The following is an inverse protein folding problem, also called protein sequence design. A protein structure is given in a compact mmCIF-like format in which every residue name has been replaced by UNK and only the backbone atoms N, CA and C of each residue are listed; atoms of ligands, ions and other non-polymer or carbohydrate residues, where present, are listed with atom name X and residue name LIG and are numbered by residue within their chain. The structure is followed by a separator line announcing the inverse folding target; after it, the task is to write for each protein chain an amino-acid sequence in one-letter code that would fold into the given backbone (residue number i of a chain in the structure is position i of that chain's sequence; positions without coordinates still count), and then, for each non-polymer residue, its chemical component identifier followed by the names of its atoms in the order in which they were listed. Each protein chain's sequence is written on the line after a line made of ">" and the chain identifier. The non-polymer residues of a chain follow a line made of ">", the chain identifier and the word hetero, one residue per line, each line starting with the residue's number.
data_IF_386984030471
#
_entry.id   IF_386984030471
#
_cell.length_a   1.000
_cell.length_b   1.000
_cell.length_c   1.000
_cell.angle_alpha   90.00
_cell.angle_beta   90.00
_cell.angle_gamma   90.00
#
_symmetry.space_group_name_H-M   'P 1'
#
loop_
_entity.id
_entity.type
_entity.pdbx_description
1 polymer ?
#
# COMPACT_ATOMS: atom_id res chain seq x y z
N UNK A 1 -20.35 -0.90 16.14
CA UNK A 1 -18.97 -2.41 15.68
C UNK A 1 -18.00 -2.76 17.24
N UNK A 2 -17.92 -3.72 17.07
CA UNK A 2 -17.10 -3.82 19.04
C UNK A 2 -15.52 -3.55 18.64
N UNK A 3 -15.16 -3.10 19.59
CA UNK A 3 -13.99 -2.87 20.07
C UNK A 3 -13.03 -4.29 20.28
N UNK A 4 -14.05 -5.05 20.24
CA UNK A 4 -12.63 -6.59 20.76
C UNK A 4 -12.22 -7.31 19.38
N UNK A 5 -11.29 -7.98 19.90
CA UNK A 5 -10.45 -8.47 18.95
C UNK A 5 -9.47 -8.14 18.00
N UNK A 6 -8.75 -8.48 17.17
CA UNK A 6 -7.51 -7.87 16.53
C UNK A 6 -8.54 -6.84 15.66
N UNK A 7 -7.74 -5.68 15.35
CA UNK A 7 -7.59 -4.43 14.29
C UNK A 7 -7.41 -4.71 12.59
N UNK A 8 -7.48 -6.02 12.34
CA UNK A 8 -7.58 -6.68 11.22
C UNK A 8 -8.84 -6.06 10.18
N UNK A 9 -8.56 -6.18 8.78
CA UNK A 9 -9.39 -5.87 7.82
C UNK A 9 -11.09 -6.72 8.58
N UNK A 10 -11.73 -6.38 8.30
CA UNK A 10 -13.02 -7.74 9.43
C UNK A 10 -13.97 -7.83 7.57
N UNK A 11 -14.13 -7.24 7.12
CA UNK A 11 -14.69 -7.26 5.69
C UNK A 11 -13.42 -6.95 4.78
N UNK A 12 -13.74 -7.31 3.25
CA UNK A 12 -12.95 -7.10 2.35
C UNK A 12 -13.81 -7.28 1.19
N UNK A 13 -13.96 -5.84 0.50
CA UNK A 13 -14.84 -6.29 -1.07
C UNK A 13 -13.77 -5.91 -2.12
N UNK A 14 -13.83 -6.44 -3.31
CA UNK A 14 -12.86 -6.33 -4.34
C UNK A 14 -13.65 -6.14 -5.98
N UNK A 15 -15.44 -5.48 -5.88
CA UNK A 15 -16.27 -5.42 -6.27
C UNK A 15 -15.73 -4.55 -7.51
N UNK A 16 -14.33 -3.90 -7.75
CA UNK A 16 -14.36 -2.70 -7.98
C UNK A 16 -12.69 -2.88 -8.98
N UNK A 17 -12.12 -4.55 -8.23
CA UNK A 17 -10.80 -4.75 -8.41
C UNK A 17 -9.89 -5.35 -9.73
N UNK A 18 -10.94 -5.56 -10.76
CA UNK A 18 -10.99 -5.72 -12.22
C UNK A 18 -10.90 -4.62 -12.88
N UNK A 19 -10.07 -4.22 -14.14
CA UNK A 19 -9.95 -3.29 -14.80
C UNK A 19 -11.67 -2.91 -15.46
N UNK A 20 -11.85 -2.29 -15.53
CA UNK A 20 -13.37 -1.68 -16.13
C UNK A 20 -13.26 -0.14 -17.17
N UNK A 21 -12.95 -0.41 -18.50
CA UNK A 21 -12.47 1.33 -18.79
C UNK A 21 -13.53 2.35 -18.56
N UNK A 22 -14.80 1.68 -18.61
CA UNK A 22 -16.24 2.97 -18.44
C UNK A 22 -15.48 3.51 -17.53
N UNK A 23 -14.87 3.58 -16.32
CA UNK A 23 -14.75 4.40 -15.17
C UNK A 23 -13.44 5.08 -15.78
N UNK A 24 -12.90 5.22 -16.55
CA UNK A 24 -12.12 5.87 -16.72
C UNK A 24 -10.43 5.84 -16.51
N UNK A 25 -10.31 4.76 -15.81
CA UNK A 25 -9.19 4.39 -15.50
C UNK A 25 -8.90 2.64 -15.51
N UNK A 26 -7.34 2.17 -16.09
CA UNK A 26 -7.34 0.87 -15.90
C UNK A 26 -6.50 0.70 -14.23
N UNK A 27 -6.96 -0.91 -13.86
CA UNK A 27 -6.49 -1.40 -12.67
C UNK A 27 -7.95 -1.27 -11.82
N UNK A 28 -7.38 -1.51 -10.85
CA UNK A 28 -8.70 -1.52 -9.41
C UNK A 28 -8.46 -1.42 -7.81
N UNK A 29 -8.97 -1.24 -7.06
CA UNK A 29 -9.23 -1.42 -6.01
C UNK A 29 -9.33 -2.15 -4.86
N UNK A 30 -9.42 -2.44 -3.75
CA UNK A 30 -10.23 -3.00 -2.90
C UNK A 30 -11.01 -1.85 -1.71
N UNK A 31 -12.23 -2.40 -1.10
CA UNK A 31 -12.31 -1.63 -0.07
C UNK A 31 -11.85 -2.83 1.26
N UNK A 32 -11.39 -2.22 2.18
CA UNK A 32 -10.85 -2.81 3.71
C UNK A 32 -11.84 -2.09 4.75
N UNK A 33 -12.76 -2.70 5.11
CA UNK A 33 -13.55 -2.55 6.31
C UNK A 33 -12.92 -2.73 7.61
N UNK A 34 -12.71 -1.68 8.26
CA UNK A 34 -11.86 -2.12 9.63
C UNK A 34 -12.41 -1.08 10.79
N UNK A 35 -12.51 -1.51 12.27
CA UNK A 35 -13.14 -1.30 12.99
C UNK A 35 -12.20 -0.18 13.15
N UNK A 36 -13.46 0.65 14.53
CA UNK A 36 -12.92 1.90 15.12
C UNK A 36 -11.88 1.50 15.52
N UNK A 37 -11.40 2.58 15.54
CA UNK A 37 -9.58 2.88 16.30
C UNK A 37 -9.87 2.66 17.91
N UNK A 38 -9.20 2.36 19.12
CA UNK A 38 -8.94 2.23 20.72
C UNK A 38 -9.15 3.99 20.82
N UNK A 39 -9.52 3.92 22.13
CA UNK A 39 -9.28 4.93 22.82
C UNK A 39 -8.70 6.39 22.61
N UNK A 40 -7.24 5.99 22.80
CA UNK A 40 -5.85 7.32 22.34
C UNK A 40 -5.61 7.49 20.61
N UNK A 41 -6.40 6.51 20.14
CA UNK A 41 -6.47 7.24 18.64
C UNK A 41 -7.23 7.92 18.25
N UNK A 42 -8.52 7.28 18.69
CA UNK A 42 -9.94 8.28 18.20
C UNK A 42 -9.82 9.21 19.15
N UNK A 43 -9.32 9.77 20.22
CA UNK A 43 -9.10 11.23 21.16
C UNK A 43 -8.00 11.76 20.21
N UNK A 44 -7.13 11.25 19.99
CA UNK A 44 -5.94 11.92 18.83
C UNK A 44 -6.15 12.31 17.55
N UNK A 45 -7.27 11.36 17.32
CA UNK A 45 -7.65 12.18 15.42
C UNK A 45 -9.13 12.73 15.49
N UNK A 46 -9.71 12.54 16.34
CA UNK A 46 -10.68 13.86 16.79
C UNK A 46 -10.61 14.96 17.35
N UNK A 47 -9.44 15.65 17.97
CA UNK A 47 -8.75 16.26 18.33
C UNK A 47 -8.38 17.07 16.99
N UNK A 48 -7.06 16.60 15.99
CA UNK A 48 -6.71 16.84 15.26
C UNK A 48 -7.76 17.68 13.85
N UNK A 49 -9.23 16.71 14.23
CA UNK A 49 -10.08 17.13 12.89
C UNK A 49 -10.99 18.23 14.28
N UNK A 50 -11.03 18.91 14.87
CA UNK A 50 -11.68 19.53 15.90
C UNK A 50 -13.27 18.84 16.34
N UNK A 51 -13.13 17.49 16.42
CA UNK A 51 -14.36 16.48 16.45
C UNK A 51 -14.33 16.27 18.19
N UNK A 52 -13.14 15.76 18.33
CA UNK A 52 -13.62 15.97 19.95
C UNK A 52 -12.05 17.04 20.47
N UNK A 53 -12.74 18.03 21.13
CA UNK A 53 -12.22 18.99 22.31
C UNK A 53 -11.17 18.78 23.09
N UNK A 54 -10.09 19.42 23.04
CA UNK A 54 -9.28 19.57 24.72
C UNK A 54 -10.25 20.24 25.80
N UNK A 55 -10.54 19.47 27.15
CA UNK A 55 -11.18 20.29 27.72
C UNK A 55 -12.48 20.16 28.02
N UNK A 56 -13.13 21.27 28.44
CA UNK A 56 -14.96 21.11 28.40
C UNK A 56 -15.54 21.02 27.31
N UNK A 57 -16.46 19.88 27.23
CA UNK A 57 -17.20 18.81 26.18
C UNK A 57 -16.19 17.40 25.79
N UNK A 58 -15.34 17.33 26.00
CA UNK A 58 -14.52 16.39 25.56
C UNK A 58 -15.11 14.90 25.90
N UNK A 59 -15.68 14.52 27.08
CA UNK A 59 -16.19 13.09 27.32
C UNK A 59 -17.72 12.95 26.48
N UNK A 60 -17.90 14.16 26.48
CA UNK A 60 -19.18 13.95 25.64
C UNK A 60 -19.66 13.97 24.12
N UNK A 61 -18.04 14.55 23.63
CA UNK A 61 -17.88 14.59 22.07
C UNK A 61 -16.74 13.06 21.90
N UNK A 62 -16.19 12.58 23.09
CA UNK A 62 -15.48 11.35 23.18
C UNK A 62 -16.70 10.14 23.23
N UNK A 63 -17.57 10.24 23.86
CA UNK A 63 -18.24 9.05 24.30
C UNK A 63 -19.78 8.79 23.22
N UNK A 64 -20.13 10.14 22.22
CA UNK A 64 -20.83 9.91 20.96
C UNK A 64 -20.02 9.04 19.63
N UNK A 65 -18.89 9.03 19.49
CA UNK A 65 -17.99 8.65 18.84
C UNK A 65 -17.41 7.09 19.47
N UNK A 66 -16.91 6.60 20.35
CA UNK A 66 -16.54 5.63 21.34
C UNK A 66 -17.49 4.68 20.94
N UNK A 67 -16.56 3.46 19.85
CA UNK A 67 -17.61 1.95 19.53
C UNK A 67 -18.22 2.33 18.33
N UNK A 68 -18.31 3.79 17.96
CA UNK A 68 -19.42 4.00 17.11
C UNK A 68 -18.77 4.29 15.52
N UNK A 69 -17.87 4.24 15.40
CA UNK A 69 -16.76 4.45 14.23
C UNK A 69 -16.35 3.02 13.71
N UNK A 70 -16.55 3.49 12.30
CA UNK A 70 -16.08 2.11 10.94
C UNK A 70 -15.24 2.59 10.18
N UNK A 71 -14.28 2.69 9.78
CA UNK A 71 -13.18 3.15 8.46
C UNK A 71 -13.44 2.20 7.35
N UNK A 72 -13.46 2.66 6.02
CA UNK A 72 -13.16 1.99 5.02
C UNK A 72 -11.99 2.40 4.56
N UNK A 73 -10.57 1.47 4.76
CA UNK A 73 -9.29 1.51 3.72
C UNK A 73 -9.45 1.17 2.18
N UNK A 74 -9.10 2.15 1.78
CA UNK A 74 -8.97 1.98 0.44
C UNK A 74 -7.75 1.62 -0.62
N UNK A 75 -7.09 0.49 -0.64
CA UNK A 75 -5.94 0.32 -1.65
C UNK A 75 -6.29 -0.08 -3.07
N UNK A 76 -5.40 1.36 -3.72
CA UNK A 76 -5.64 1.40 -4.97
C UNK A 76 -4.44 0.58 -5.40
N UNK A 77 -4.20 -0.10 -6.79
CA UNK A 77 -3.39 -0.21 -7.59
C UNK A 77 -2.77 0.71 -8.29
N UNK A 78 -1.22 1.37 -8.20
CA UNK A 78 -0.71 2.16 -8.49
C UNK A 78 0.13 1.59 -9.65
N UNK A 79 0.21 2.05 -10.82
CA UNK A 79 0.90 2.00 -12.15
C UNK A 79 2.56 2.03 -12.23
N UNK A 80 3.24 1.02 -12.09
CA UNK A 80 4.60 1.14 -12.48
C UNK A 80 4.69 2.93 -13.66
N UNK A 81 5.39 3.60 -12.93
CA UNK A 81 5.71 4.97 -13.75
C UNK A 81 7.44 5.66 -13.72
N UNK A 82 7.98 5.72 -14.87
CA UNK A 82 9.33 5.61 -15.32
C UNK A 82 9.97 6.57 -14.54
N UNK A 83 8.96 7.88 -14.32
CA UNK A 83 9.69 8.96 -13.64
C UNK A 83 9.51 9.09 -11.93
N UNK A 84 8.76 8.04 -11.16
CA UNK A 84 8.80 7.57 -10.34
C UNK A 84 9.76 6.85 -9.71
N UNK A 85 10.97 7.32 -9.34
CA UNK A 85 12.10 6.47 -8.81
C UNK A 85 12.89 6.51 -7.27
N UNK A 86 13.66 5.74 -6.53
CA UNK A 86 14.43 5.86 -5.85
C UNK A 86 16.02 6.02 -6.23
N UNK A 87 16.35 7.31 -5.67
CA UNK A 87 18.02 7.45 -6.39
C UNK A 87 18.72 7.49 -4.58
N UNK A 88 20.10 7.45 -4.35
CA UNK A 88 20.79 8.05 -3.33
C UNK A 88 20.66 9.53 -3.17
N UNK A 89 20.96 9.82 -2.16
CA UNK A 89 20.74 11.08 -1.79
C UNK A 89 22.57 12.25 -1.77
N UNK A 90 22.80 12.95 -2.37
CA UNK A 90 24.64 13.16 -2.64
C UNK A 90 24.98 13.87 -1.24
N UNK A 91 24.03 14.33 -0.48
CA UNK A 91 24.41 15.43 0.91
C UNK A 91 23.48 14.66 1.82
N UNK A 92 22.69 14.44 2.33
CA UNK A 92 22.29 13.76 2.90
C UNK A 92 22.62 12.23 2.88
N UNK A 93 23.17 11.88 4.61
CA UNK A 93 22.90 10.38 5.20
C UNK A 93 22.54 10.20 6.05
N UNK A 94 22.51 8.49 6.48
CA UNK A 94 21.74 8.41 8.06
C UNK A 94 23.30 8.05 9.48
N UNK A 95 23.17 8.19 9.84
CA UNK A 95 23.99 8.35 11.28
C UNK A 95 25.55 7.01 11.32
N UNK A 96 25.54 6.31 9.98
CA UNK A 96 26.57 5.32 9.77
C UNK A 96 27.15 6.05 8.65
N UNK A 97 26.81 7.49 8.16
CA UNK A 97 27.66 7.82 6.76
C UNK A 97 26.66 6.74 5.24
N UNK A 98 25.82 6.12 5.09
CA UNK A 98 25.11 5.83 4.12
C UNK A 98 24.14 6.66 3.56
N UNK A 99 24.41 7.16 2.12
CA UNK A 99 23.64 8.22 1.61
C UNK A 99 21.79 7.67 1.57
N UNK A 100 21.38 8.52 2.16
CA UNK A 100 19.94 8.42 2.20
C UNK A 100 18.90 8.50 0.74
N UNK A 101 17.91 7.66 1.39
CA UNK A 101 17.09 7.68 -0.14
C UNK A 101 16.39 8.82 -0.49
N UNK A 102 16.33 9.16 -1.51
CA UNK A 102 16.11 9.81 -2.51
C UNK A 102 14.98 9.60 -3.22
N UNK A 103 13.56 10.26 -2.76
CA UNK A 103 12.17 9.33 -3.69
C UNK A 103 11.62 10.55 -4.08
N UNK A 104 11.45 10.15 -5.53
CA UNK A 104 11.23 11.24 -6.22
C UNK A 104 9.54 10.24 -6.60
N UNK A 105 8.29 10.82 -6.43
CA UNK A 105 7.21 9.97 -6.48
C UNK A 105 6.14 10.92 -7.18
N UNK A 106 5.38 11.11 -7.89
CA UNK A 106 4.23 11.49 -8.35
C UNK A 106 3.06 10.57 -8.69
N UNK A 107 1.94 11.22 -8.03
CA UNK A 107 0.73 9.91 -8.58
C UNK A 107 0.27 10.27 -9.92
N UNK A 108 -0.40 9.03 -10.74
CA UNK A 108 -0.14 9.20 -12.06
C UNK A 108 -1.81 10.27 -11.94
N UNK A 109 -2.27 10.30 -13.10
CA UNK A 109 -3.62 10.67 -13.38
C UNK A 109 -4.69 9.68 -13.52
N UNK A 110 -4.44 8.40 -13.88
CA UNK A 110 -5.13 7.08 -13.51
C UNK A 110 -5.25 6.75 -12.23
N UNK A 111 -4.58 6.97 -11.04
CA UNK A 111 -4.20 6.77 -9.86
C UNK A 111 -4.97 7.54 -8.86
N UNK A 112 -5.34 8.88 -9.84
CA UNK A 112 -5.90 10.01 -9.20
C UNK A 112 -7.52 9.88 -9.25
N UNK A 113 -7.87 9.53 -10.93
CA UNK A 113 -9.42 9.05 -11.04
C UNK A 113 -9.59 7.98 -10.62
N UNK A 114 -8.97 6.79 -10.10
CA UNK A 114 -8.94 5.60 -9.69
C UNK A 114 -9.45 5.85 -7.86
N UNK A 115 -8.48 6.41 -7.29
CA UNK A 115 -8.87 7.29 -5.95
C UNK A 115 -10.65 7.69 -5.96
N UNK A 116 -10.77 8.81 -6.70
CA UNK A 116 -11.80 9.93 -6.84
C UNK A 116 -13.10 8.69 -6.73
N UNK A 117 -12.92 7.79 -7.82
CA UNK A 117 -14.17 6.71 -7.84
C UNK A 117 -14.24 6.25 -6.68
N UNK A 118 -13.08 5.36 -6.02
CA UNK A 118 -13.14 5.10 -4.24
C UNK A 118 -13.50 5.17 -3.85
N UNK A 119 -13.41 6.81 -3.39
CA UNK A 119 -14.00 7.66 -2.59
C UNK A 119 -15.72 7.92 -2.42
N UNK A 120 -15.61 7.64 -4.08
CA UNK A 120 -17.78 8.02 -4.22
C UNK A 120 -18.10 6.92 -3.55
N UNK A 121 -17.52 5.45 -4.00
CA UNK A 121 -18.44 4.36 -3.98
C UNK A 121 -17.84 4.05 -2.06
N UNK A 122 -17.14 4.49 -1.68
CA UNK A 122 -16.94 4.46 -0.20
C UNK A 122 -17.83 5.00 0.67
N UNK A 123 -17.70 6.26 -0.05
CA UNK A 123 -19.38 7.34 0.67
C UNK A 123 -20.46 6.78 0.82
N UNK A 124 -21.06 5.91 -0.75
CA UNK A 124 -21.99 5.07 -0.87
C UNK A 124 -22.36 4.13 0.22
N UNK A 125 -20.84 3.12 0.37
CA UNK A 125 -21.38 2.37 1.63
C UNK A 125 -21.62 2.85 2.71
N UNK A 126 -20.82 3.76 2.89
CA UNK A 126 -21.19 4.20 4.03
C UNK A 126 -22.94 4.85 4.33
N UNK A 127 -22.92 5.54 3.94
CA UNK A 127 -24.21 6.50 3.98
C UNK A 127 -25.35 4.99 4.01
N UNK A 128 -25.25 3.91 2.95
CA UNK A 128 -26.08 2.75 3.13
C UNK A 128 -26.34 2.00 3.89
N UNK A 129 -24.86 2.00 4.85
CA UNK A 129 -24.77 1.45 6.05
C UNK A 129 -25.62 2.25 7.07
N UNK A 130 -25.89 3.78 7.09
CA UNK A 130 -26.17 4.86 8.30
C UNK A 130 -25.39 5.75 8.70
N UNK A 131 -24.29 5.70 8.28
CA UNK A 131 -23.50 6.55 9.00
C UNK A 131 -23.88 7.75 8.25
N UNK A 132 -23.35 8.89 9.40
CA UNK A 132 -24.22 10.42 9.37
C UNK A 132 -22.60 11.30 9.08
N UNK A 133 -22.07 11.04 10.43
CA UNK A 133 -20.55 11.81 10.11
C UNK A 133 -19.41 11.33 9.10
N UNK A 134 -19.77 11.34 7.97
CA UNK A 134 -19.09 10.67 6.36
C UNK A 134 -17.94 12.13 6.14
N UNK A 135 -16.63 11.15 6.36
CA UNK A 135 -15.50 11.74 5.23
C UNK A 135 -14.37 11.47 5.05
N UNK A 136 -14.06 11.50 3.39
CA UNK A 136 -13.13 10.94 3.17
C UNK A 136 -11.51 11.52 2.93
N UNK A 137 -10.45 11.19 3.26
CA UNK A 137 -9.17 11.98 3.46
C UNK A 137 -8.21 10.96 2.56
N UNK A 138 -7.61 11.04 1.69
CA UNK A 138 -6.35 10.89 0.86
C UNK A 138 -5.55 12.07 0.12
N UNK A 139 -4.68 11.08 -0.98
CA UNK A 139 -3.76 10.29 -0.29
C UNK A 139 -3.36 10.19 1.23
N UNK A 140 -2.95 8.82 1.77
CA UNK A 140 -2.68 9.12 2.93
C UNK A 140 -1.17 9.67 2.41
N UNK A 141 -0.84 10.94 3.36
CA UNK A 141 0.55 11.58 3.63
C UNK A 141 2.24 10.80 4.24
N UNK A 142 3.13 10.38 3.63
CA UNK A 142 4.26 9.41 3.97
C UNK A 142 3.38 8.01 4.05
N UNK A 143 2.54 7.25 3.21
CA UNK A 143 2.52 6.09 3.12
C UNK A 143 3.91 5.67 2.58
N UNK A 144 4.27 4.97 3.86
CA UNK A 144 5.79 3.77 3.68
C UNK A 144 5.61 2.77 3.63
N UNK A 145 4.26 1.67 3.63
CA UNK A 145 4.01 0.33 4.29
C UNK A 145 4.31 -0.41 3.44
N UNK A 146 3.84 -0.38 1.53
CA UNK A 146 4.10 -0.99 0.57
C UNK A 146 4.89 -0.46 -0.51
N UNK A 147 6.22 -0.50 -0.10
CA UNK A 147 7.32 -0.20 -1.20
C UNK A 147 7.64 -1.08 -2.51
N UNK A 148 7.37 -1.02 -3.53
CA UNK A 148 7.33 -2.05 -4.30
C UNK A 148 8.03 -1.71 -5.76
N UNK A 149 8.39 -2.90 -6.61
CA UNK A 149 9.01 -2.67 -7.68
C UNK A 149 10.60 -1.26 -7.89
N UNK A 150 11.15 -1.49 -7.01
CA UNK A 150 12.71 -0.60 -7.03
C UNK A 150 13.70 -1.40 -7.68
N UNK A 151 13.07 -3.15 -8.01
CA UNK A 151 14.39 -3.85 -8.75
C UNK A 151 13.68 -4.88 -9.20
N UNK A 152 12.70 -4.70 -10.28
CA UNK A 152 11.74 -5.21 -11.09
C UNK A 152 12.32 -6.38 -11.55
N UNK A 153 11.71 -7.25 -12.00
CA UNK A 153 12.23 -8.47 -12.22
C UNK A 153 11.71 -8.31 -14.03
N UNK A 154 12.46 -9.28 -14.59
CA UNK A 154 11.60 -9.12 -16.14
C UNK A 154 12.93 -10.35 -17.02
N UNK A 155 12.46 -9.86 -18.06
CA UNK A 155 13.42 -11.15 -19.01
C UNK A 155 14.83 -10.44 -19.59
N UNK A 156 14.57 -8.77 -19.99
CA UNK A 156 14.93 -7.92 -20.58
C UNK A 156 16.16 -7.00 -19.98
N UNK A 157 17.67 -7.37 -19.54
CA UNK A 157 18.50 -7.11 -18.86
C UNK A 157 18.92 -5.09 -19.12
N UNK A 158 18.01 -4.67 -20.28
CA UNK A 158 18.27 -3.14 -20.36
C UNK A 158 16.83 -2.62 -19.58
N UNK A 159 15.66 -3.42 -19.11
CA UNK A 159 14.53 -3.25 -19.10
C UNK A 159 14.24 -3.69 -17.29
N UNK A 160 14.96 -4.77 -16.63
CA UNK A 160 14.74 -5.01 -15.53
C UNK A 160 16.33 -5.19 -14.79
N UNK A 161 16.13 -5.59 -13.49
CA UNK A 161 17.11 -5.64 -12.50
C UNK A 161 17.61 -6.75 -12.37
N UNK A 162 16.59 -8.05 -12.23
CA UNK A 162 16.79 -9.60 -12.35
C UNK A 162 15.91 -10.04 -12.89
N UNK A 163 16.44 -11.36 -13.28
CA UNK A 163 15.68 -12.07 -14.15
C UNK A 163 14.47 -13.08 -13.71
N UNK A 164 13.78 -13.87 -14.51
CA UNK A 164 12.45 -14.04 -14.63
C UNK A 164 12.31 -15.57 -13.04
N UNK A 165 13.15 -15.57 -12.15
CA UNK A 165 14.19 -16.33 -10.88
C UNK A 165 14.62 -15.56 -9.64
N UNK A 166 14.96 -14.00 -10.13
CA UNK A 166 15.46 -13.20 -8.64
C UNK A 166 16.80 -13.51 -8.91
N UNK A 167 17.61 -13.56 -9.87
CA UNK A 167 18.92 -13.53 -10.41
C UNK A 167 19.34 -12.01 -10.90
N UNK A 168 19.99 -11.36 -10.50
CA UNK A 168 20.28 -9.97 -10.82
C UNK A 168 21.18 -10.56 -12.15
N UNK A 169 20.62 -9.71 -13.18
CA UNK A 169 21.47 -9.66 -14.64
C UNK A 169 22.72 -9.48 -14.87
N UNK A 170 23.31 -8.26 -14.08
CA UNK A 170 24.91 -7.95 -13.99
C UNK A 170 25.81 -9.13 -13.34
N UNK A 171 25.13 -9.40 -12.24
CA UNK A 171 25.78 -10.24 -11.19
C UNK A 171 25.31 -11.67 -10.90
N UNK A 172 26.32 -12.37 -11.19
CA UNK A 172 25.88 -13.93 -11.04
C UNK A 172 25.57 -14.64 -10.17
N UNK A 173 26.15 -13.96 -8.99
CA UNK A 173 25.95 -14.82 -7.78
C UNK A 173 24.84 -13.75 -6.20
N UNK A 174 23.92 -12.81 -6.94
CA UNK A 174 23.44 -11.98 -6.67
C UNK A 174 22.24 -11.92 -7.09
N UNK A 175 21.33 -12.34 -5.58
CA UNK A 175 19.52 -12.62 -5.88
C UNK A 175 19.38 -11.38 -5.35
N UNK A 176 18.05 -11.22 -5.97
CA UNK A 176 16.85 -9.69 -4.95
C UNK A 176 15.57 -10.84 -4.65
N UNK A 177 15.25 -10.98 -3.48
CA UNK A 177 13.92 -11.31 -3.04
C UNK A 177 13.02 -10.48 -1.83
N UNK A 178 11.99 -10.10 -2.41
CA UNK A 178 11.48 -9.20 -1.71
C UNK A 178 10.91 -8.55 -2.84
N UNK A 179 9.75 -7.64 -2.06
CA UNK A 179 8.44 -6.78 -3.31
C UNK A 179 9.21 -5.83 -3.81
N UNK A 180 11.03 -5.52 -3.94
CA UNK A 180 10.97 -4.47 -5.25
C UNK A 180 11.23 -5.32 -6.59
N UNK A 181 11.23 -6.73 -6.68
CA UNK A 181 10.99 -7.32 -7.75
C UNK A 181 9.50 -7.12 -8.15
N UNK A 182 8.86 -7.10 -7.87
CA UNK A 182 7.46 -6.84 -8.65
C UNK A 182 7.52 -5.71 -9.48
N UNK A 183 6.88 -6.19 -10.77
CA UNK A 183 6.58 -5.75 -11.75
C UNK A 183 5.13 -4.80 -11.57
N UNK A 184 4.28 -5.30 -10.63
CA UNK A 184 2.72 -4.58 -10.27
C UNK A 184 3.03 -4.73 -9.01
N UNK A 185 2.27 -3.11 -8.60
CA UNK A 185 1.86 -3.12 -7.02
C UNK A 185 1.05 -4.09 -6.69
N UNK A 186 -0.13 -4.51 -7.79
CA UNK A 186 -1.17 -4.68 -7.04
C UNK A 186 -2.28 -4.26 -6.09
N UNK A 187 -3.17 -3.97 -6.07
CA UNK A 187 -4.47 -3.63 -5.65
C UNK A 187 -4.37 -4.20 -3.81
N UNK A 188 -3.37 -4.81 -3.44
CA UNK A 188 -3.78 -5.28 -2.43
C UNK A 188 -2.89 -5.61 -1.39
N UNK A 189 -2.30 -5.91 0.05
CA UNK A 189 -1.24 -6.11 1.20
C UNK A 189 -0.27 -7.02 0.33
N UNK A 190 0.66 -6.79 0.27
CA UNK A 190 1.71 -7.52 -0.49
C UNK A 190 2.72 -8.91 -0.11
N UNK A 191 2.46 -8.68 0.97
CA UNK A 191 3.23 -9.69 2.04
C UNK A 191 3.42 -11.15 1.66
N UNK A 192 1.80 -11.61 1.91
CA UNK A 192 1.73 -12.95 1.18
C UNK A 192 2.91 -13.57 -0.04
N UNK A 193 2.38 -11.97 -0.82
CA UNK A 193 3.24 -12.25 -2.23
C UNK A 193 4.35 -12.12 -2.54
N UNK A 194 5.04 -11.49 -1.51
CA UNK A 194 6.85 -11.77 -0.87
C UNK A 194 6.81 -12.85 -0.76
N UNK A 195 6.17 -13.69 0.42
CA UNK A 195 6.48 -14.89 0.95
C UNK A 195 6.07 -15.70 -0.37
N UNK A 196 5.72 -15.74 -1.48
CA UNK A 196 5.79 -16.85 -2.55
C UNK A 196 6.70 -16.70 -3.52
N UNK A 197 6.73 -15.41 -3.83
CA UNK A 197 7.79 -15.10 -4.72
C UNK A 197 8.85 -15.32 -4.30
N UNK A 198 9.54 -15.43 -2.61
CA UNK A 198 10.73 -15.61 -1.72
C UNK A 198 10.83 -17.02 -2.01
N UNK A 199 10.06 -18.25 -1.77
CA UNK A 199 9.53 -19.54 -1.63
C UNK A 199 9.69 -20.12 -3.31
N UNK A 200 9.41 -19.46 -4.54
CA UNK A 200 9.74 -19.42 -5.83
C UNK A 200 11.04 -19.50 -6.39
N UNK A 201 11.58 -18.28 -5.97
CA UNK A 201 12.79 -18.02 -6.14
C UNK A 201 13.87 -19.24 -5.07
N UNK A 202 13.67 -19.70 -4.68
CA UNK A 202 14.20 -20.40 -3.30
C UNK A 202 14.32 -21.63 -4.33
N UNK A 203 13.28 -22.29 -4.47
CA UNK A 203 12.95 -23.69 -5.34
C UNK A 203 13.58 -23.70 -7.15
N UNK A 204 13.57 -22.11 -7.56
CA UNK A 204 14.98 -22.18 -8.64
C UNK A 204 15.97 -22.24 -8.13
N UNK A 205 16.62 -21.18 -7.14
CA UNK A 205 17.95 -21.83 -7.01
C UNK A 205 18.35 -23.32 -6.95
N UNK A 206 17.41 -24.11 -5.62
CA UNK A 206 17.34 -25.70 -5.98
C UNK A 206 17.07 -26.16 -6.67
N UNK A 207 16.69 -25.95 -7.92
CA UNK A 207 16.55 -26.81 -9.32
C UNK A 207 17.65 -26.44 -9.91
N UNK A 208 18.79 -25.19 -9.80
CA UNK A 208 19.65 -24.72 -10.19
C UNK A 208 21.03 -25.25 -9.84
N UNK A 209 21.28 -26.04 -8.89
CA UNK A 209 21.99 -25.58 -7.65
C UNK A 209 23.70 -26.69 -8.55
N UNK A 210 23.24 -27.17 -9.27
CA UNK A 210 24.58 -27.36 -10.46
C UNK A 210 25.13 -26.68 -11.20
N UNK A 211 24.15 -25.36 -11.82
CA UNK A 211 24.87 -24.42 -13.30
C UNK A 211 23.92 -23.05 -12.50
N UNK A 212 24.07 -22.74 -11.40
CA UNK A 212 23.48 -21.96 -10.73
C UNK A 212 23.94 -20.33 -11.09
N UNK A 213 24.95 -20.50 -11.24
CA UNK A 213 26.01 -19.45 -11.47
C UNK A 213 26.34 -19.27 -13.00
N UNK A 214 25.80 -20.39 -13.71
CA UNK A 214 26.26 -20.36 -15.33
C UNK A 214 25.57 -19.28 -16.10
N UNK A 215 25.97 -19.49 -17.41
CA UNK A 215 25.28 -17.83 -18.29
C UNK A 215 23.85 -18.24 -18.49
#
# INVERSE_FOLDING_TARGET
>A
ASRYGPSGCCILSKEFYETDLSRGFVRGYNLQITRGAGPVNLARQGLARGQIPWGPGHHEAFSRRYGQVVNIGICIEDLPEAHNTVTLDPEVTDSSGIPAPRIRYTMSENSRRMLQHAFARGTEVMQAAGGTDIYTEGPIRYAGWHLLGTARMGTDPERSVVNGWGRSHDVRNLFIVDGSVFVTSGGVNPTSTIQAVALYIADQMKQRLANLFDD
#
